data_IF_845507699983
#
_entry.id   IF_845507699983
#
_cell.length_a   1.000
_cell.length_b   1.000
_cell.length_c   1.000
_cell.angle_alpha   90.00
_cell.angle_beta   90.00
_cell.angle_gamma   90.00
#
_symmetry.space_group_name_H-M   'P 1'
#
loop_
_entity.id
_entity.type
_entity.pdbx_description
1 polymer ?
#
# COMPACT_ATOMS: atom_id res chain seq x y z
N UNK A 1 4.45 7.04 8.28
CA UNK A 1 3.55 7.25 7.80
C UNK A 1 2.25 7.60 8.93
N UNK A 2 1.19 8.33 8.61
CA UNK A 2 0.09 8.56 9.95
C UNK A 2 -1.36 7.82 9.07
N UNK A 3 -1.74 7.14 10.09
CA UNK A 3 -2.85 6.07 9.24
C UNK A 3 -3.98 7.22 10.20
N UNK A 4 -5.36 7.28 9.15
CA UNK A 4 -6.30 7.56 9.70
C UNK A 4 -7.39 7.01 9.28
N UNK A 5 -8.35 6.40 9.80
CA UNK A 5 -9.36 5.58 10.24
C UNK A 5 -11.06 6.21 10.30
N UNK A 6 -11.52 5.68 9.23
CA UNK A 6 -13.18 6.20 8.98
C UNK A 6 -14.11 5.35 9.19
N UNK A 7 -14.85 5.47 10.09
CA UNK A 7 -15.84 4.22 10.00
C UNK A 7 -17.48 5.26 10.09
N UNK A 8 -18.54 4.02 9.74
CA UNK A 8 -20.24 4.47 9.54
C UNK A 8 -20.93 3.39 10.78
N UNK A 9 -20.56 2.79 11.03
CA UNK A 9 -21.24 2.20 12.29
C UNK A 9 -20.48 1.84 13.44
N UNK A 10 -21.31 1.55 14.60
CA UNK A 10 -20.80 1.02 15.71
C UNK A 10 -20.03 -0.14 15.83
N UNK A 11 -20.14 -1.21 15.16
CA UNK A 11 -19.79 -2.22 15.03
C UNK A 11 -18.00 -1.64 14.46
N UNK A 12 -18.03 -0.97 13.08
CA UNK A 12 -16.91 -0.48 12.35
C UNK A 12 -15.71 0.36 13.76
N UNK A 13 -16.78 1.13 14.08
CA UNK A 13 -15.88 1.96 15.53
C UNK A 13 -14.86 1.10 16.64
N UNK A 14 -15.60 0.04 16.85
CA UNK A 14 -15.29 -0.38 17.96
C UNK A 14 -13.97 -1.84 17.19
N UNK A 15 -14.23 -1.93 16.13
CA UNK A 15 -13.17 -2.68 15.42
C UNK A 15 -11.81 -1.57 15.02
N UNK A 16 -11.82 -0.37 14.58
CA UNK A 16 -11.37 0.54 14.83
C UNK A 16 -10.50 1.24 15.79
N UNK A 17 -11.06 0.93 17.04
CA UNK A 17 -10.18 1.03 18.56
C UNK A 17 -9.24 -0.61 18.34
N UNK A 18 -9.63 -1.25 18.25
CA UNK A 18 -8.71 -2.35 18.07
C UNK A 18 -7.52 -2.47 17.37
N UNK A 19 -7.48 -1.56 16.25
CA UNK A 19 -6.40 -1.11 15.17
C UNK A 19 -5.33 -0.17 15.70
N UNK A 20 -6.49 0.53 16.05
CA UNK A 20 -5.99 1.86 16.53
C UNK A 20 -4.94 1.47 17.83
N UNK A 21 -4.84 0.62 18.82
CA UNK A 21 -4.06 -0.19 19.67
C UNK A 21 -3.07 -0.37 19.82
N UNK A 22 -3.07 -1.19 18.19
CA UNK A 22 -1.37 -1.77 17.68
C UNK A 22 -1.07 -0.30 16.75
N UNK A 23 -1.27 0.39 16.31
CA UNK A 23 -0.50 1.77 15.47
C UNK A 23 -0.64 2.71 15.90
N UNK A 24 0.34 3.23 16.67
CA UNK A 24 0.48 4.07 17.55
C UNK A 24 0.88 5.23 16.60
N UNK A 25 -0.34 6.78 17.23
CA UNK A 25 -0.55 7.70 16.23
C UNK A 25 -1.49 7.95 15.23
N UNK A 26 -2.52 6.99 15.25
CA UNK A 26 -3.88 6.20 14.21
C UNK A 26 -4.76 7.49 14.97
N UNK A 27 -5.16 8.40 13.80
CA UNK A 27 -6.55 8.73 13.94
C UNK A 27 -8.15 7.98 13.86
N UNK A 28 -8.51 7.56 14.52
CA UNK A 28 -10.00 7.54 14.03
C UNK A 28 -11.12 8.68 14.06
N UNK A 29 -12.13 8.21 13.08
CA UNK A 29 -13.28 9.12 13.36
C UNK A 29 -14.52 8.33 12.49
N UNK A 30 -15.67 8.75 13.49
CA UNK A 30 -16.71 8.53 12.70
C UNK A 30 -17.51 9.32 11.86
N UNK A 31 -18.12 8.72 10.43
CA UNK A 31 -18.50 9.49 9.43
C UNK A 31 -19.74 10.61 9.70
N UNK A 32 -20.40 10.28 11.16
CA UNK A 32 -21.90 10.90 11.62
C UNK A 32 -21.26 11.46 11.91
N UNK A 33 -19.86 12.06 12.55
CA UNK A 33 -19.45 12.92 13.52
C UNK A 33 -18.49 13.71 12.81
N UNK A 34 -18.47 13.81 11.57
CA UNK A 34 -16.91 14.57 10.97
C UNK A 34 -17.62 16.19 11.32
N UNK A 35 -17.04 16.89 11.57
CA UNK A 35 -17.55 18.37 11.30
C UNK A 35 -16.93 19.27 9.97
N UNK A 36 -17.06 18.17 8.96
CA UNK A 36 -16.88 18.77 7.39
C UNK A 36 -17.66 17.19 6.24
N UNK A 37 -17.42 17.46 5.47
CA UNK A 37 -17.99 16.32 4.35
C UNK A 37 -17.28 15.48 4.72
N UNK A 38 -17.63 14.26 4.04
CA UNK A 38 -17.00 13.17 3.58
C UNK A 38 -15.71 13.12 2.60
N UNK A 39 -16.37 13.86 1.67
CA UNK A 39 -15.10 14.72 0.35
C UNK A 39 -13.93 15.17 0.91
N UNK A 40 -14.17 16.18 1.97
CA UNK A 40 -13.22 17.38 2.30
C UNK A 40 -12.26 16.60 3.51
N UNK A 41 -12.81 16.06 4.21
CA UNK A 41 -11.88 14.86 5.06
C UNK A 41 -10.76 14.16 3.98
N UNK A 42 -11.90 13.26 3.23
CA UNK A 42 -10.46 12.49 2.36
C UNK A 42 -9.77 13.31 1.39
N UNK A 43 -9.98 14.21 0.90
CA UNK A 43 -9.58 15.47 0.20
C UNK A 43 -7.91 15.68 0.99
N UNK A 44 -8.52 16.19 2.51
CA UNK A 44 -7.14 16.32 3.79
C UNK A 44 -6.01 15.36 3.72
N UNK A 45 -6.57 13.81 4.18
CA UNK A 45 -6.05 12.84 3.91
C UNK A 45 -5.16 12.69 2.87
N UNK A 46 -5.51 12.91 1.42
CA UNK A 46 -4.54 12.65 0.35
C UNK A 46 -3.68 13.60 0.26
N UNK A 47 -3.88 15.33 0.70
CA UNK A 47 -2.82 16.22 1.03
C UNK A 47 -1.88 16.34 1.55
N UNK A 48 -2.30 15.48 2.92
CA UNK A 48 -1.22 14.80 3.70
C UNK A 48 -0.43 13.63 3.98
N UNK A 49 -0.85 12.65 2.56
CA UNK A 49 -0.22 11.90 2.72
C UNK A 49 -0.60 10.53 3.70
N UNK A 50 -1.12 10.85 4.28
CA UNK A 50 -2.35 9.76 5.00
C UNK A 50 -2.49 8.33 4.72
N UNK A 51 -2.23 7.23 5.05
CA UNK A 51 -2.97 6.21 4.82
C UNK A 51 -4.05 6.38 5.59
N UNK A 52 -5.21 5.97 4.57
CA UNK A 52 -6.41 6.14 4.69
C UNK A 52 -7.23 4.54 5.10
N UNK A 53 -7.74 4.04 6.48
CA UNK A 53 -8.60 2.86 6.69
C UNK A 53 -9.67 3.29 6.30
N UNK A 54 -10.55 2.98 5.45
CA UNK A 54 -11.73 2.12 5.79
C UNK A 54 -12.55 1.14 6.42
N UNK A 55 -13.56 1.30 7.46
CA UNK A 55 -14.32 0.51 7.72
C UNK A 55 -15.37 0.24 7.37
N UNK A 56 -16.09 -0.05 5.97
CA UNK A 56 -17.21 -0.82 5.37
C UNK A 56 -17.10 -1.16 4.12
N UNK A 57 -18.03 -0.84 3.10
CA UNK A 57 -17.97 -1.60 1.90
C UNK A 57 -16.86 -0.51 0.91
N UNK A 58 -16.39 -1.86 0.42
CA UNK A 58 -15.56 -1.34 -0.92
C UNK A 58 -16.25 0.29 -1.77
N UNK A 59 -17.44 -0.26 -2.38
CA UNK A 59 -17.64 0.32 -2.70
C UNK A 59 -17.99 2.01 -2.11
N UNK A 60 -17.83 2.17 -0.68
CA UNK A 60 -18.11 3.46 -0.25
C UNK A 60 -16.59 4.15 -0.08
N UNK A 61 -15.77 3.02 -0.15
CA UNK A 61 -14.10 3.70 -0.22
C UNK A 61 -13.81 4.05 -1.36
N UNK A 62 -14.09 3.38 -2.46
CA UNK A 62 -14.38 3.59 -4.37
C UNK A 62 -14.82 5.27 -4.35
N UNK A 63 -16.24 5.40 -3.79
CA UNK A 63 -16.39 6.70 -3.83
C UNK A 63 -15.85 8.22 -3.66
N UNK A 64 -15.46 7.37 -2.42
CA UNK A 64 -14.84 8.29 -1.55
C UNK A 64 -13.12 8.89 -2.05
N UNK A 65 -12.75 8.14 -2.52
CA UNK A 65 -11.37 8.33 -3.30
C UNK A 65 -11.36 8.71 -4.42
N UNK A 66 -12.16 8.38 -5.39
CA UNK A 66 -12.34 8.61 -6.94
C UNK A 66 -11.97 9.78 -7.21
N UNK A 67 -12.27 10.98 -6.88
CA UNK A 67 -12.18 12.43 -7.41
C UNK A 67 -10.42 12.47 -6.90
N UNK A 68 -9.94 11.86 -6.46
CA UNK A 68 -8.70 12.71 -5.77
C UNK A 68 -7.27 11.56 -6.15
N UNK A 69 -7.64 10.39 -6.78
CA UNK A 69 -6.60 9.08 -7.70
C UNK A 69 -5.99 10.16 -8.63
N UNK A 70 -5.00 9.91 -8.74
CA UNK A 70 -3.91 10.48 -9.52
C UNK A 70 -3.11 10.05 -10.04
N UNK A 71 -2.08 9.28 -9.29
CA UNK A 71 -1.09 7.93 -9.52
C UNK A 71 -0.46 7.24 -8.75
N UNK A 72 0.33 6.59 -9.65
CA UNK A 72 0.31 4.87 -8.32
C UNK A 72 1.03 5.21 -7.83
N UNK A 73 1.91 6.34 -7.98
CA UNK A 73 3.85 6.46 -6.97
C UNK A 73 3.38 7.15 -5.93
N UNK A 74 2.32 8.48 -6.14
CA UNK A 74 1.68 9.69 -5.10
C UNK A 74 0.80 9.49 -4.45
N UNK A 75 -0.60 8.64 -4.95
CA UNK A 75 -2.11 8.25 -3.85
C UNK A 75 -1.48 8.75 -2.68
N UNK A 76 -2.18 8.49 -2.18
CA UNK A 76 -2.33 7.62 -0.35
C UNK A 76 -2.84 6.42 -0.50
N UNK A 77 -1.90 5.79 0.31
CA UNK A 77 -2.52 4.19 0.42
C UNK A 77 -3.86 4.08 1.32
N UNK A 78 -4.84 3.51 0.66
CA UNK A 78 -6.26 2.95 1.16
C UNK A 78 -6.71 1.41 1.37
N UNK A 79 -7.17 1.35 2.14
CA UNK A 79 -7.27 -0.09 2.87
C UNK A 79 -8.26 -0.12 3.20
N UNK A 80 -9.40 -1.09 2.69
CA UNK A 80 -10.77 -1.41 3.39
C UNK A 80 -11.01 -2.84 4.33
N UNK A 81 -11.27 -2.45 5.31
CA UNK A 81 -11.97 -3.43 5.96
C UNK A 81 -13.16 -3.61 6.03
N UNK A 82 -14.01 -4.99 6.58
CA UNK A 82 -15.49 -5.09 6.31
C UNK A 82 -15.55 -4.77 8.08
N UNK A 83 -16.94 -4.68 8.66
CA UNK A 83 -17.47 -4.18 10.05
C UNK A 83 -16.88 -5.11 10.82
N UNK A 84 -17.00 -6.36 10.38
CA UNK A 84 -16.71 -7.89 11.38
C UNK A 84 -14.98 -7.96 11.52
N UNK A 85 -14.15 -7.56 10.33
CA UNK A 85 -13.01 -7.37 10.32
C UNK A 85 -12.47 -8.49 9.50
N UNK A 86 -13.05 -9.15 9.25
CA UNK A 86 -13.18 -10.88 8.54
C UNK A 86 -11.81 -10.40 6.92
N UNK A 87 -12.25 -9.55 6.46
CA UNK A 87 -11.41 -9.39 5.17
C UNK A 87 -11.03 -7.89 5.27
N UNK A 88 -9.61 -7.66 5.16
CA UNK A 88 -8.81 -6.53 4.83
C UNK A 88 -8.07 -6.36 3.43
N UNK A 89 -8.72 -5.37 2.98
CA UNK A 89 -8.61 -5.15 1.23
C UNK A 89 -7.84 -3.87 0.79
N UNK A 90 -6.22 -4.15 0.53
CA UNK A 90 -5.29 -3.10 0.09
C UNK A 90 -6.14 -2.34 -1.35
N UNK A 91 -6.88 -1.47 -1.03
CA UNK A 91 -7.75 -0.93 -2.46
C UNK A 91 -6.82 -0.06 -3.11
N UNK A 92 -5.56 0.97 -2.72
CA UNK A 92 -5.29 2.08 -3.96
C UNK A 92 -3.33 2.07 -3.06
N UNK A 93 -2.68 2.41 -4.26
CA UNK A 93 -1.54 2.21 -3.85
C UNK A 93 -0.42 1.03 -2.85
N UNK A 94 -0.86 -0.38 -3.33
CA UNK A 94 -0.91 -1.11 -3.03
C UNK A 94 0.86 -1.69 -2.17
N UNK A 95 2.32 -1.23 -3.40
CA UNK A 95 3.65 -1.45 -3.25
C UNK A 95 4.03 -0.09 -2.93
N UNK A 96 4.49 0.98 -3.75
CA UNK A 96 4.90 1.74 -3.33
C UNK A 96 4.43 2.33 -2.01
N UNK A 97 2.80 3.22 -2.62
CA UNK A 97 2.23 3.41 -1.06
C UNK A 97 2.06 1.99 -0.15
N UNK A 98 2.34 1.74 -0.11
CA UNK A 98 2.28 0.54 1.38
C UNK A 98 0.97 0.10 1.74
N UNK A 99 -0.28 -0.36 1.02
CA UNK A 99 -1.82 -0.74 1.58
C UNK A 99 -1.62 -1.94 1.65
N UNK A 100 -0.40 -2.46 0.48
CA UNK A 100 -0.36 -4.37 1.13
C UNK A 100 -0.02 -4.38 1.77
N UNK A 101 1.30 -3.97 2.40
CA UNK A 101 1.69 -4.34 4.01
C UNK A 101 1.12 -3.87 5.09
N UNK A 102 0.32 -2.81 4.90
CA UNK A 102 -0.60 -2.34 6.03
C UNK A 102 -1.53 -3.07 5.73
N UNK A 103 -2.00 -3.56 4.80
CA UNK A 103 -3.11 -4.58 5.45
C UNK A 103 -3.53 -5.88 5.48
N UNK A 104 -1.73 -6.55 5.15
CA UNK A 104 -1.19 -7.44 6.26
C UNK A 104 -1.12 -7.17 7.41
N UNK A 105 -0.36 -6.00 8.24
CA UNK A 105 -0.29 -5.72 9.55
C UNK A 105 -1.80 -5.84 9.98
N UNK A 106 -2.56 -4.57 9.53
CA UNK A 106 -4.10 -4.97 10.31
C UNK A 106 -4.52 -6.17 10.34
N UNK A 107 -4.66 -6.89 9.46
CA UNK A 107 -4.92 -8.55 9.02
C UNK A 107 -4.38 -9.20 10.54
N UNK A 108 -2.87 -9.33 10.81
CA UNK A 108 -2.73 -9.98 11.75
C UNK A 108 -3.17 -9.28 12.69
N UNK A 109 -3.71 -8.29 12.94
CA UNK A 109 -3.74 -7.32 14.66
C UNK A 109 -5.37 -8.08 14.89
N UNK A 110 -6.10 -8.46 13.94
CA UNK A 110 -7.56 -8.42 14.21
C UNK A 110 -7.61 -9.73 13.79
N UNK A 111 -7.51 -10.19 13.70
CA UNK A 111 -7.43 -12.01 13.11
C UNK A 111 -7.97 -12.04 11.55
N UNK A 112 -7.67 -11.37 11.28
CA UNK A 112 -8.61 -10.93 9.71
C UNK A 112 -7.56 -11.70 8.51
N UNK A 113 -8.42 -11.71 7.52
CA UNK A 113 -7.58 -12.29 6.15
C UNK A 113 -7.13 -11.27 5.11
N UNK A 114 -6.16 -10.75 5.01
CA UNK A 114 -5.57 -10.32 3.94
C UNK A 114 -5.36 -10.47 2.55
N UNK A 115 -6.51 -9.36 1.70
CA UNK A 115 -7.25 -9.90 0.62
C UNK A 115 -6.41 -9.19 -0.62
N UNK A 116 -5.11 -9.75 -0.88
CA UNK A 116 -3.79 -9.53 -1.51
C UNK A 116 -4.46 -9.63 -3.48
N UNK A 117 -4.51 -8.62 -4.20
CA UNK A 117 -4.17 -9.19 -5.35
C UNK A 117 -3.52 -8.53 -6.35
N UNK A 118 -2.33 -7.87 -6.28
CA UNK A 118 -0.93 -7.58 -6.95
C UNK A 118 -0.56 -8.87 -7.68
N UNK A 119 -0.37 -9.43 -8.83
CA UNK A 119 -0.03 -9.97 -9.14
C UNK A 119 1.65 -10.47 -8.98
N UNK A 120 2.56 -9.56 -8.69
CA UNK A 120 3.97 -9.94 -8.63
C UNK A 120 3.83 -10.44 -6.58
N UNK A 121 2.79 -10.12 -5.74
CA UNK A 121 2.79 -10.65 -4.37
C UNK A 121 2.28 -11.47 -4.96
N UNK A 122 0.90 -11.85 -5.37
CA UNK A 122 -0.04 -13.10 -5.06
C UNK A 122 1.29 -14.38 -5.92
N UNK A 123 2.17 -14.03 -6.58
CA UNK A 123 3.06 -15.05 -7.85
C UNK A 123 4.50 -14.80 -6.71
N UNK A 124 4.49 -14.61 -6.02
CA UNK A 124 5.68 -14.30 -5.14
C UNK A 124 6.86 -13.86 -5.76
N UNK A 125 7.11 -13.23 -6.76
CA UNK A 125 7.88 -12.32 -7.93
C UNK A 125 8.39 -11.05 -7.40
N UNK A 126 10.02 -10.84 -8.27
CA UNK A 126 10.38 -9.88 -7.76
C UNK A 126 9.47 -8.68 -8.22
N UNK A 127 10.24 -7.23 -7.03
CA UNK A 127 8.92 -6.24 -7.91
C UNK A 127 10.46 -5.11 -7.77
N UNK A 128 10.24 -4.40 -8.96
CA UNK A 128 11.42 -3.57 -8.86
C UNK A 128 10.72 -2.40 -8.29
N UNK A 129 9.89 -1.88 -7.93
CA UNK A 129 8.92 -0.67 -7.09
C UNK A 129 9.57 -1.06 -5.63
N UNK A 130 9.23 -2.69 -5.25
CA UNK A 130 9.54 -2.99 -3.96
C UNK A 130 10.93 -3.12 -3.64
N UNK A 131 11.50 -3.42 -4.44
CA UNK A 131 12.99 -3.34 -3.86
C UNK A 131 13.67 -1.94 -4.00
N UNK A 132 13.10 -0.92 -4.63
CA UNK A 132 13.65 0.28 -4.72
C UNK A 132 13.54 1.12 -3.39
N UNK A 133 12.19 0.97 -3.06
CA UNK A 133 11.72 1.19 -1.66
C UNK A 133 12.35 0.69 -0.86
N UNK A 134 12.82 -0.51 -0.74
CA UNK A 134 13.44 -1.03 0.21
C UNK A 134 14.85 -0.56 0.12
N UNK A 135 15.71 -0.44 -0.45
CA UNK A 135 16.77 0.00 -0.59
C UNK A 135 16.72 1.30 -0.99
N UNK A 136 16.11 2.42 -0.89
CA UNK A 136 15.77 3.54 -0.75
C UNK A 136 16.81 4.53 -2.27
N UNK A 137 16.21 3.38 -3.29
CA UNK A 137 16.86 3.78 -4.16
C UNK A 137 15.60 5.09 -5.23
N UNK A 138 16.05 5.62 -6.06
CA UNK A 138 14.85 6.18 -6.79
C UNK A 138 14.51 5.93 -7.99
N UNK A 139 14.14 5.37 -8.35
CA UNK A 139 13.38 4.94 -10.40
C UNK A 139 13.24 6.41 -10.98
N UNK A 140 14.45 6.63 -12.28
CA UNK A 140 14.06 7.33 -13.30
C UNK A 140 13.18 7.35 -14.06
N UNK A 141 13.45 5.54 -14.83
CA UNK A 141 12.26 5.29 -15.80
C UNK A 141 11.03 5.13 -15.15
N UNK A 142 9.78 5.18 -14.69
CA UNK A 142 8.79 5.06 -14.13
C UNK A 142 8.00 3.65 -15.29
N UNK A 143 8.33 4.15 -17.04
CA UNK A 143 7.58 3.03 -17.73
C UNK A 143 8.48 1.82 -17.88
N UNK A 144 9.31 2.24 -16.91
CA UNK A 144 10.33 0.71 -16.86
C UNK A 144 9.83 -0.25 -16.34
N UNK A 145 9.17 -0.16 -15.02
CA UNK A 145 8.39 -0.75 -13.77
C UNK A 145 7.13 -1.72 -14.59
N UNK A 146 6.34 -1.18 -15.49
CA UNK A 146 5.16 -2.17 -15.67
C UNK A 146 6.21 -3.03 -16.84
N UNK A 147 7.10 -2.71 -17.74
CA UNK A 147 7.86 -3.60 -18.55
C UNK A 147 8.85 -4.53 -17.97
N UNK A 148 9.24 -3.95 -16.65
CA UNK A 148 10.22 -5.32 -15.72
C UNK A 148 9.14 -5.94 -15.28
N UNK A 149 8.03 -5.81 -14.71
CA UNK A 149 6.96 -6.80 -14.05
C UNK A 149 6.13 -7.58 -14.77
N UNK A 150 6.02 -7.01 -16.17
CA UNK A 150 5.54 -8.01 -17.12
C UNK A 150 6.48 -9.35 -17.64
N UNK A 151 7.55 -8.74 -17.60
CA UNK A 151 8.84 -9.73 -18.27
C UNK A 151 8.70 -11.23 -16.81
N UNK A 152 9.01 -10.26 -15.77
CA UNK A 152 9.25 -11.46 -14.97
C UNK A 152 7.83 -11.90 -14.66
N UNK A 153 6.36 -11.57 -14.73
CA UNK A 153 4.90 -12.18 -14.82
C UNK A 153 4.99 -13.56 -15.57
N UNK A 154 6.13 -12.56 -17.27
CA UNK A 154 6.39 -13.85 -18.60
C UNK A 154 7.52 -14.96 -17.88
N UNK A 155 7.75 -15.06 -16.58
CA UNK A 155 8.56 -16.28 -16.26
C UNK A 155 10.20 -15.65 -16.86
N UNK A 156 10.57 -14.76 -17.05
CA UNK A 156 11.56 -14.01 -17.33
C UNK A 156 12.34 -13.67 -16.03
N UNK A 157 13.25 -14.17 -16.27
CA UNK A 157 14.33 -13.59 -14.85
C UNK A 157 15.33 -12.02 -15.37
N UNK A 158 14.95 -10.89 -15.17
CA UNK A 158 15.48 -9.65 -15.30
C UNK A 158 16.72 -9.85 -14.71
N UNK A 159 17.97 -9.57 -15.74
CA UNK A 159 19.35 -9.26 -15.37
C UNK A 159 19.12 -7.66 -14.24
N UNK A 160 20.00 -7.64 -13.15
CA UNK A 160 20.01 -6.44 -12.36
C UNK A 160 21.34 -5.99 -12.62
N UNK A 161 21.91 -4.91 -12.56
CA UNK A 161 22.80 -4.91 -13.09
C UNK A 161 23.57 -3.22 -12.22
N UNK A 162 24.46 -3.23 -11.44
CA UNK A 162 24.74 -2.59 -10.32
C UNK A 162 25.75 -1.89 -10.84
N UNK A 163 26.18 -0.35 -10.56
CA UNK A 163 27.14 -0.15 -11.19
C UNK A 163 28.65 -0.11 -9.72
N UNK A 164 29.33 -0.04 -10.34
CA UNK A 164 30.99 -0.28 -9.13
C UNK A 164 30.81 0.85 -8.14
N UNK A 165 30.36 1.92 -8.90
CA UNK A 165 30.47 3.36 -7.06
C UNK A 165 29.00 2.77 -6.22
N UNK A 166 29.05 2.34 -6.08
CA UNK A 166 27.70 1.94 -5.33
C UNK A 166 27.00 0.90 -4.85
N UNK A 167 28.00 0.24 -3.78
CA UNK A 167 28.66 -1.36 -3.72
C UNK A 167 27.68 -1.91 -2.54
N UNK A 168 27.07 -0.97 -1.62
CA UNK A 168 26.40 -1.37 -0.54
C UNK A 168 24.95 -2.17 -0.79
N UNK A 169 24.64 -2.82 -1.54
CA UNK A 169 23.49 -3.79 -1.63
C UNK A 169 24.38 -4.74 -1.62
N UNK A 170 23.99 -5.12 -0.35
CA UNK A 170 24.42 -6.56 0.20
C UNK A 170 24.10 -8.02 -0.86
N UNK A 171 25.17 -8.80 -1.09
CA UNK A 171 25.16 -9.89 -1.90
C UNK A 171 24.25 -10.34 -1.25
N UNK A 172 23.14 -11.14 -2.18
CA UNK A 172 21.87 -11.56 -1.86
C UNK A 172 21.15 -11.67 -1.30
N UNK A 173 20.34 -9.92 -1.63
CA UNK A 173 19.14 -9.34 -1.08
C UNK A 173 18.00 -10.13 -2.07
N UNK A 174 17.84 -10.62 -3.26
CA UNK A 174 17.13 -11.11 -4.17
C UNK A 174 17.92 -12.62 -4.47
N UNK A 175 18.97 -12.99 -4.28
CA UNK A 175 19.43 -14.18 -4.97
C UNK A 175 20.24 -14.14 -6.46
N UNK A 176 20.35 -13.12 -6.26
CA UNK A 176 20.65 -12.63 -7.99
C UNK A 176 22.26 -12.05 -7.66
N UNK A 177 22.80 -13.04 -8.88
CA UNK A 177 24.21 -12.43 -9.04
C UNK A 177 24.35 -10.98 -9.31
N UNK A 178 25.10 -9.75 -8.93
CA UNK A 178 25.38 -8.75 -9.54
C UNK A 178 26.14 -9.00 -10.94
N UNK A 179 25.62 -7.90 -12.07
CA UNK A 179 26.39 -8.02 -13.59
C UNK A 179 26.48 -6.65 -13.47
N UNK A 180 27.71 -6.32 -14.14
CA UNK A 180 28.15 -4.96 -14.04
C UNK A 180 27.74 -4.28 -15.36
N UNK A 181 26.64 -3.90 -15.59
CA UNK A 181 25.85 -3.20 -16.69
C UNK A 181 24.81 -2.56 -16.68
N UNK A 182 24.91 -1.39 -16.81
CA UNK A 182 23.52 -0.45 -16.49
C UNK A 182 22.89 -0.05 -18.18
N UNK A 183 21.91 -0.65 -18.04
CA UNK A 183 21.02 0.61 -19.07
C UNK A 183 20.60 0.86 -18.64
#
# INVERSE_FOLDING_TARGET
MNISIITFTENGTKLAEKIRQAFVGTKTEEAKKLGLSLSDWTRQQFAEKNAIVVIGACGIAVRMIAPFVSDKLSDSPVVVADEAGTFVIPLLSGHMGGANELAEQIAGQIGGIPVITTATDVNHTFSVDLFAKKCGLSIYNREGIAKVSAKILDGKTPDIVISSEKTDLEQGVLGLQPREYIL
#
